data_IF_519276009025
#
_entry.id   IF_519276009025
#
_cell.length_a   1.000
_cell.length_b   1.000
_cell.length_c   1.000
_cell.angle_alpha   90.00
_cell.angle_beta   90.00
_cell.angle_gamma   90.00
#
_symmetry.space_group_name_H-M   'P 1'
#
loop_
_entity.id
_entity.type
_entity.pdbx_description
1 polymer ?
#
# COMPACT_ATOMS: atom_id res chain seq x y z
N UNK A 1 -105.29 -33.32 53.97
CA UNK A 1 -104.36 -33.71 53.03
C UNK A 1 -103.01 -33.38 53.38
N UNK A 2 -101.95 -33.87 53.65
CA UNK A 2 -100.76 -33.97 54.14
C UNK A 2 -100.09 -32.19 53.98
N UNK A 3 -99.08 -32.02 54.51
CA UNK A 3 -98.32 -32.02 55.49
C UNK A 3 -97.50 -31.11 56.32
N UNK A 4 -96.85 -30.74 57.59
CA UNK A 4 -95.88 -30.34 58.24
C UNK A 4 -94.84 -30.69 57.72
N UNK A 5 -93.97 -29.41 57.81
CA UNK A 5 -92.30 -29.39 58.21
C UNK A 5 -91.48 -27.99 57.93
N UNK A 6 -91.49 -26.98 59.26
CA UNK A 6 -89.96 -27.12 60.31
C UNK A 6 -88.62 -26.88 59.94
N UNK A 7 -88.23 -25.72 59.55
CA UNK A 7 -86.71 -25.52 60.52
C UNK A 7 -85.65 -25.79 60.15
N UNK A 8 -84.51 -25.06 60.89
CA UNK A 8 -83.48 -25.15 60.70
C UNK A 8 -82.13 -24.18 60.09
N UNK A 9 -81.90 -23.34 60.50
CA UNK A 9 -80.62 -22.76 60.58
C UNK A 9 -79.02 -23.10 60.26
N UNK A 10 -78.25 -22.08 59.65
CA UNK A 10 -76.72 -22.35 60.01
C UNK A 10 -75.65 -22.47 58.90
N UNK A 11 -74.68 -21.84 58.18
CA UNK A 11 -73.49 -21.76 58.63
C UNK A 11 -72.65 -21.54 57.35
N UNK A 12 -71.60 -20.96 57.17
CA UNK A 12 -70.18 -20.55 57.12
C UNK A 12 -70.12 -20.21 55.51
N UNK A 13 -68.88 -19.16 56.06
CA UNK A 13 -68.12 -18.40 55.18
C UNK A 13 -66.97 -19.10 54.12
N UNK A 14 -67.00 -19.04 52.86
CA UNK A 14 -66.18 -19.30 52.32
C UNK A 14 -65.69 -18.52 50.97
N UNK A 15 -63.96 -18.08 51.98
CA UNK A 15 -63.38 -17.13 50.93
C UNK A 15 -62.57 -17.50 49.80
N UNK A 16 -63.29 -17.48 49.08
CA UNK A 16 -62.92 -17.81 47.95
C UNK A 16 -61.27 -16.69 47.73
N UNK A 17 -60.34 -17.18 48.38
CA UNK A 17 -58.45 -16.98 48.15
C UNK A 17 -58.59 -17.29 46.78
N UNK A 18 -58.93 -16.77 45.16
CA UNK A 18 -58.52 -16.84 44.15
C UNK A 18 -56.61 -17.28 44.22
N UNK A 19 -55.67 -17.87 44.81
CA UNK A 19 -54.41 -17.90 44.25
C UNK A 19 -54.13 -17.58 42.63
N UNK A 20 -53.88 -16.41 42.75
CA UNK A 20 -53.41 -16.20 41.18
C UNK A 20 -52.15 -16.43 41.20
N UNK A 21 -51.92 -17.53 40.31
CA UNK A 21 -50.77 -18.20 40.15
C UNK A 21 -50.02 -17.04 39.14
N UNK A 22 -49.08 -16.11 39.98
CA UNK A 22 -48.27 -14.93 39.14
C UNK A 22 -47.48 -15.90 38.40
N UNK A 23 -47.25 -16.68 37.28
CA UNK A 23 -46.43 -17.44 36.31
C UNK A 23 -46.04 -16.46 35.97
N UNK A 24 -44.44 -16.45 36.85
CA UNK A 24 -43.01 -15.60 36.62
C UNK A 24 -42.65 -16.10 34.87
N UNK A 25 -43.09 -15.47 33.76
CA UNK A 25 -42.85 -15.68 32.74
C UNK A 25 -41.23 -15.63 32.85
N UNK A 26 -40.43 -16.87 33.03
CA UNK A 26 -38.54 -16.10 32.94
C UNK A 26 -38.45 -15.87 31.50
N UNK A 27 -37.36 -14.85 31.87
CA UNK A 27 -37.14 -14.09 29.93
C UNK A 27 -36.36 -14.93 29.60
N UNK A 28 -36.56 -15.42 28.25
CA UNK A 28 -35.87 -16.19 27.44
C UNK A 28 -34.37 -16.40 27.96
N UNK A 29 -33.66 -17.45 27.93
CA UNK A 29 -31.66 -17.54 28.73
C UNK A 29 -31.19 -16.61 27.47
N UNK A 30 -30.91 -15.30 27.20
CA UNK A 30 -30.03 -15.15 26.18
C UNK A 30 -28.42 -15.82 26.57
N UNK A 31 -28.27 -16.05 25.69
CA UNK A 31 -27.05 -16.96 25.37
C UNK A 31 -25.82 -16.10 25.73
N UNK A 32 -24.59 -16.49 26.77
CA UNK A 32 -23.81 -15.63 27.14
C UNK A 32 -22.50 -15.61 26.60
N UNK A 33 -22.91 -16.28 25.24
CA UNK A 33 -21.70 -15.94 24.21
C UNK A 33 -21.52 -14.67 23.22
N UNK A 34 -20.68 -13.62 23.91
CA UNK A 34 -21.12 -11.93 23.42
C UNK A 34 -20.18 -11.32 23.87
N UNK A 35 -19.65 -10.43 22.36
CA UNK A 35 -18.64 -9.45 22.81
C UNK A 35 -19.64 -8.54 23.11
N UNK A 36 -19.38 -7.46 24.35
CA UNK A 36 -20.00 -6.48 25.36
C UNK A 36 -19.28 -5.80 25.08
N UNK A 37 -17.40 -5.15 24.37
CA UNK A 37 -16.72 -4.05 23.72
C UNK A 37 -15.83 -4.37 22.99
N UNK A 38 -15.55 -3.92 21.78
CA UNK A 38 -14.65 -3.85 20.80
C UNK A 38 -14.17 -2.85 21.09
N UNK A 39 -12.34 -2.28 21.35
CA UNK A 39 -12.24 -0.86 21.37
C UNK A 39 -10.97 -1.14 20.00
N UNK A 40 -10.50 -0.06 19.27
CA UNK A 40 -9.19 0.18 18.83
C UNK A 40 -8.62 1.29 19.65
N UNK A 41 -7.54 0.96 20.25
CA UNK A 41 -6.69 2.31 20.51
C UNK A 41 -6.14 3.26 19.42
N UNK A 42 -5.99 4.28 19.63
CA UNK A 42 -5.33 5.07 18.75
C UNK A 42 -4.69 6.13 19.95
N UNK A 43 -3.88 7.72 18.83
CA UNK A 43 -3.05 8.14 19.55
C UNK A 43 -3.55 9.33 21.10
N UNK A 44 -5.04 9.53 20.46
CA UNK A 44 -5.73 10.27 21.17
C UNK A 44 -7.12 9.73 21.93
N UNK A 45 -7.26 8.37 21.92
CA UNK A 45 -7.74 7.54 22.78
C UNK A 45 -8.34 6.59 22.31
N UNK A 46 -9.73 6.14 22.29
CA UNK A 46 -9.77 4.54 21.53
C UNK A 46 -11.14 5.02 20.36
N UNK A 47 -11.30 4.34 19.41
CA UNK A 47 -12.29 4.09 18.68
C UNK A 47 -13.16 2.79 19.05
N UNK A 48 -14.52 3.06 19.25
CA UNK A 48 -15.23 2.23 19.95
C UNK A 48 -16.26 1.45 18.73
N UNK A 49 -16.09 0.24 18.67
CA UNK A 49 -17.11 -0.41 17.47
C UNK A 49 -18.19 -0.78 17.68
N UNK A 50 -18.88 -0.88 16.63
CA UNK A 50 -20.45 -1.41 16.86
C UNK A 50 -20.82 -2.67 16.72
N UNK A 51 -21.36 -3.15 17.85
CA UNK A 51 -22.09 -4.58 17.88
C UNK A 51 -23.02 -5.28 17.47
N UNK A 52 -23.06 -5.66 16.51
CA UNK A 52 -24.63 -6.04 16.30
C UNK A 52 -24.87 -7.73 16.57
N UNK A 53 -25.78 -7.18 17.50
CA UNK A 53 -25.70 -9.09 17.91
C UNK A 53 -26.82 -9.84 16.89
N UNK A 54 -27.53 -9.08 15.97
CA UNK A 54 -28.51 -9.67 15.28
C UNK A 54 -27.55 -10.65 14.24
N UNK A 55 -26.85 -9.79 13.38
CA UNK A 55 -25.62 -10.01 12.37
C UNK A 55 -24.66 -10.78 12.71
N UNK A 56 -24.63 -11.19 13.57
CA UNK A 56 -23.08 -11.25 14.45
C UNK A 56 -21.96 -10.38 13.81
N UNK A 57 -21.51 -9.16 13.65
CA UNK A 57 -20.69 -8.48 13.19
C UNK A 57 -20.76 -7.22 14.53
N UNK A 58 -18.87 -6.72 14.04
CA UNK A 58 -18.60 -5.80 14.81
C UNK A 58 -17.77 -4.62 13.44
N UNK A 59 -18.67 -3.58 13.63
CA UNK A 59 -18.22 -2.49 12.49
C UNK A 59 -17.63 -1.81 13.27
N UNK A 60 -16.31 -1.26 12.84
CA UNK A 60 -15.66 -0.19 13.06
C UNK A 60 -15.20 0.90 11.92
N UNK A 61 -15.55 2.10 12.66
CA UNK A 61 -15.23 3.45 11.11
C UNK A 61 -13.77 3.72 11.93
N UNK A 62 -12.68 3.71 10.88
CA UNK A 62 -11.83 4.05 10.87
C UNK A 62 -11.58 5.52 10.04
N UNK A 63 -11.09 6.72 11.13
CA UNK A 63 -10.61 7.45 10.73
C UNK A 63 -9.53 7.68 9.12
N UNK A 64 -9.41 8.01 8.19
CA UNK A 64 -7.83 8.29 7.12
C UNK A 64 -6.99 8.37 8.31
N UNK A 65 -7.54 9.56 9.19
CA UNK A 65 -5.94 10.88 9.41
C UNK A 65 -5.12 10.06 10.54
N UNK A 66 -5.84 9.03 10.92
CA UNK A 66 -4.80 7.97 11.94
C UNK A 66 -3.64 7.83 11.11
N UNK A 67 -3.89 7.10 9.45
CA UNK A 67 -3.11 6.06 9.00
C UNK A 67 -2.26 4.86 9.41
N UNK A 68 -3.35 4.14 10.05
CA UNK A 68 -3.63 2.91 10.55
C UNK A 68 -3.40 2.15 9.27
N UNK A 69 -1.92 1.09 9.23
CA UNK A 69 -2.19 -0.34 8.82
C UNK A 69 -2.68 -1.12 9.22
N UNK A 70 -2.78 -1.33 10.50
CA UNK A 70 -2.68 -2.34 11.45
C UNK A 70 -3.71 -1.96 12.48
N UNK A 71 -4.65 -2.64 13.14
CA UNK A 71 -5.19 -2.12 14.64
C UNK A 71 -4.95 -3.60 15.30
N UNK A 72 -5.03 -3.06 16.91
CA UNK A 72 -4.72 -4.17 17.91
C UNK A 72 -6.18 -3.82 18.86
N UNK A 73 -7.08 -4.89 18.35
CA UNK A 73 -8.06 -4.51 19.16
C UNK A 73 -8.28 -5.13 20.69
N UNK A 74 -8.86 -3.86 21.58
CA UNK A 74 -9.28 -4.72 23.21
C UNK A 74 -10.46 -5.16 22.83
N UNK A 75 -10.61 -6.58 22.96
CA UNK A 75 -12.10 -7.10 23.53
C UNK A 75 -12.78 -7.78 24.55
N UNK A 76 -13.95 -6.90 24.96
CA UNK A 76 -14.44 -7.78 26.28
C UNK A 76 -15.36 -8.30 26.18
N UNK A 77 -15.89 -9.49 26.71
CA UNK A 77 -16.81 -10.56 26.82
C UNK A 77 -17.43 -10.41 27.64
N UNK A 78 -18.62 -10.90 27.45
CA UNK A 78 -19.59 -11.35 28.79
C UNK A 78 -18.86 -12.34 29.60
N UNK A 79 -19.49 -12.15 30.85
CA UNK A 79 -19.13 -12.79 32.07
C UNK A 79 -19.03 -14.28 31.90
N UNK A 80 -17.90 -14.42 31.76
CA UNK A 80 -17.39 -16.23 32.65
C UNK A 80 -17.26 -16.90 30.98
N UNK A 81 -17.55 -16.10 29.68
CA UNK A 81 -17.13 -16.01 28.16
C UNK A 81 -15.63 -16.10 27.40
N UNK A 82 -15.30 -17.05 26.35
CA UNK A 82 -14.11 -16.80 26.02
C UNK A 82 -13.62 -16.82 24.91
N UNK A 83 -12.79 -16.01 24.33
CA UNK A 83 -12.54 -16.09 22.94
C UNK A 83 -11.59 -17.38 22.63
N UNK A 84 -11.55 -18.28 21.04
CA UNK A 84 -11.19 -18.89 20.44
C UNK A 84 -10.13 -18.23 20.29
N UNK A 85 -8.60 -18.50 20.43
CA UNK A 85 -7.69 -18.44 20.11
C UNK A 85 -7.27 -16.77 20.38
N UNK A 86 -5.77 -16.37 20.01
CA UNK A 86 -5.24 -15.33 20.56
C UNK A 86 -6.15 -14.16 19.86
N UNK A 87 -6.12 -12.98 20.15
CA UNK A 87 -6.49 -11.32 19.51
C UNK A 87 -4.89 -10.75 18.95
N UNK A 88 -4.84 -11.20 17.66
CA UNK A 88 -4.03 -10.17 16.64
C UNK A 88 -3.98 -9.25 15.98
N UNK A 89 -3.20 -8.22 15.85
CA UNK A 89 -3.56 -7.04 14.86
C UNK A 89 -3.58 -7.53 13.77
N UNK A 90 -4.63 -6.31 13.25
CA UNK A 90 -5.03 -7.22 12.16
C UNK A 90 -5.31 -5.79 11.21
N UNK A 91 -4.75 -6.23 10.02
CA UNK A 91 -4.39 -5.42 9.01
C UNK A 91 -6.10 -4.46 8.70
N UNK A 92 -5.90 -3.39 8.43
CA UNK A 92 -6.90 -2.56 8.34
C UNK A 92 -8.11 -2.57 6.85
N UNK A 93 -7.52 -3.35 5.94
CA UNK A 93 -8.13 -3.80 4.40
C UNK A 93 -8.57 -5.18 4.46
N UNK A 94 -8.02 -5.89 5.79
CA UNK A 94 -8.18 -7.62 5.74
C UNK A 94 -10.13 -7.72 5.67
N UNK A 95 -10.94 -8.18 5.32
CA UNK A 95 -12.66 -8.73 5.12
C UNK A 95 -12.89 -10.07 6.00
N UNK A 96 -11.42 -10.27 6.38
CA UNK A 96 -12.42 -12.10 6.75
C UNK A 96 -11.68 -11.93 7.79
N UNK A 97 -11.48 -11.34 9.43
CA UNK A 97 -11.23 -11.74 10.15
C UNK A 97 -12.41 -11.86 10.64
N UNK A 98 -12.43 -12.65 11.93
CA UNK A 98 -13.47 -13.23 12.65
C UNK A 98 -13.33 -13.38 13.92
N UNK A 99 -13.84 -13.72 15.18
CA UNK A 99 -14.35 -13.69 16.37
C UNK A 99 -14.87 -14.85 16.77
N UNK A 100 -14.56 -16.12 17.41
CA UNK A 100 -15.34 -16.92 17.93
C UNK A 100 -15.38 -16.90 19.88
N UNK A 101 -16.62 -16.64 20.08
CA UNK A 101 -17.03 -16.54 21.53
C UNK A 101 -17.48 -17.81 21.90
N UNK A 102 -17.17 -18.36 22.99
CA UNK A 102 -17.94 -19.18 23.86
C UNK A 102 -18.38 -18.95 24.78
N UNK A 103 -19.50 -18.77 25.18
CA UNK A 103 -20.31 -18.55 26.77
C UNK A 103 -19.81 -19.47 27.84
N UNK A 104 -20.47 -18.98 28.93
CA UNK A 104 -20.52 -19.96 30.16
C UNK A 104 -21.08 -20.86 30.03
N UNK A 105 -22.19 -20.49 29.27
CA UNK A 105 -23.37 -21.86 29.22
C UNK A 105 -22.99 -22.52 27.77
N UNK A 106 -21.71 -22.77 27.47
CA UNK A 106 -21.55 -23.69 26.18
C UNK A 106 -21.76 -22.94 24.97
N UNK A 107 -22.62 -22.11 24.86
CA UNK A 107 -23.20 -21.93 23.59
C UNK A 107 -21.72 -20.99 22.50
N UNK A 108 -22.17 -20.96 21.28
CA UNK A 108 -20.87 -20.31 20.78
C UNK A 108 -21.61 -19.49 19.58
N UNK A 109 -20.45 -18.34 19.53
CA UNK A 109 -20.76 -17.43 18.37
C UNK A 109 -20.02 -16.92 17.85
N UNK A 110 -19.98 -16.35 16.35
CA UNK A 110 -18.57 -16.33 15.57
C UNK A 110 -19.04 -14.70 15.09
N UNK A 111 -18.15 -13.63 15.51
CA UNK A 111 -18.17 -12.01 14.79
C UNK A 111 -17.46 -12.05 13.62
N UNK A 112 -17.97 -11.77 12.67
CA UNK A 112 -17.28 -11.14 12.08
C UNK A 112 -16.94 -9.30 11.67
N UNK A 113 -15.49 -9.40 11.94
CA UNK A 113 -15.16 -7.62 11.74
C UNK A 113 -15.41 -7.29 10.16
N UNK A 114 -15.70 -5.85 10.38
CA UNK A 114 -15.90 -5.21 9.57
C UNK A 114 -15.24 -3.99 9.25
N UNK A 115 -14.12 -3.68 9.23
CA UNK A 115 -13.13 -2.16 9.23
C UNK A 115 -14.00 -1.33 7.74
N UNK A 116 -14.31 -0.27 8.29
CA UNK A 116 -14.70 0.83 7.33
C UNK A 116 -14.09 2.52 7.62
N UNK A 117 -13.39 2.53 6.37
CA UNK A 117 -12.37 3.27 6.28
C UNK A 117 -13.02 4.99 5.74
N UNK A 118 -13.06 5.68 6.81
CA UNK A 118 -13.59 7.29 6.56
C UNK A 118 -12.67 7.90 5.65
N UNK A 119 -12.47 7.24 4.41
CA UNK A 119 -11.44 8.30 3.41
C UNK A 119 -12.57 9.00 2.17
N UNK A 120 -11.52 9.97 2.28
CA UNK A 120 -12.58 11.09 1.41
C UNK A 120 -12.94 10.93 0.12
N UNK A 121 -13.79 10.64 -0.43
CA UNK A 121 -14.10 9.72 -1.81
C UNK A 121 -14.96 10.95 -2.84
N UNK A 122 -14.48 10.27 -3.90
CA UNK A 122 -13.81 9.57 -4.84
C UNK A 122 -11.97 9.75 -4.82
N UNK A 123 -11.24 9.05 -4.67
CA UNK A 123 -9.90 8.93 -4.92
C UNK A 123 -9.46 10.06 -6.22
N UNK A 124 -9.26 11.13 -6.27
CA UNK A 124 -8.72 12.18 -7.40
C UNK A 124 -7.30 12.34 -7.36
N UNK A 125 -6.70 11.96 -8.77
CA UNK A 125 -5.52 11.93 -9.09
C UNK A 125 -5.80 13.02 -10.41
N UNK A 126 -4.66 14.03 -10.77
CA UNK A 126 -4.29 14.89 -11.84
C UNK A 126 -3.86 13.76 -13.19
N UNK A 127 -4.54 14.65 -14.53
CA UNK A 127 -4.07 13.47 -15.28
C UNK A 127 -2.68 13.55 -15.43
N UNK A 128 -2.03 13.08 -16.06
CA UNK A 128 -0.76 13.51 -16.62
C UNK A 128 -0.24 13.56 -17.87
N UNK A 129 -1.39 12.44 -18.77
CA UNK A 129 -1.52 12.80 -20.09
C UNK A 129 -2.76 13.31 -20.33
N UNK A 130 -2.88 13.69 -22.10
CA UNK A 130 -4.25 14.13 -22.58
C UNK A 130 -4.78 13.47 -23.55
N UNK A 131 -5.78 13.40 -23.69
CA UNK A 131 -6.57 12.03 -25.24
C UNK A 131 -5.77 12.47 -26.21
N UNK A 132 -5.13 13.37 -26.64
CA UNK A 132 -4.83 13.48 -28.12
C UNK A 132 -3.17 13.39 -27.94
N UNK A 133 -2.34 12.93 -26.41
CA UNK A 133 -0.91 13.38 -26.30
C UNK A 133 -0.64 12.99 -24.68
N UNK A 134 -0.54 11.84 -25.20
CA UNK A 134 -0.14 10.86 -24.13
C UNK A 134 1.38 11.36 -23.66
N UNK A 135 1.86 11.21 -22.37
CA UNK A 135 3.04 11.66 -21.66
C UNK A 135 4.07 10.52 -21.91
N UNK A 136 5.31 10.83 -22.26
CA UNK A 136 6.17 9.75 -22.95
C UNK A 136 7.67 9.82 -21.58
N UNK A 137 7.47 8.65 -20.89
CA UNK A 137 8.70 8.45 -19.70
C UNK A 137 9.33 7.58 -20.02
N UNK A 138 10.88 7.84 -19.83
CA UNK A 138 12.07 7.02 -19.91
C UNK A 138 11.47 5.88 -18.93
N UNK A 139 11.94 4.68 -19.55
CA UNK A 139 12.16 3.26 -18.65
C UNK A 139 12.98 3.37 -17.58
N UNK A 140 13.20 3.41 -16.24
CA UNK A 140 14.09 4.17 -15.25
C UNK A 140 14.07 5.28 -14.82
N UNK A 141 12.85 5.87 -15.49
CA UNK A 141 13.35 7.24 -15.38
C UNK A 141 12.48 7.50 -13.89
N UNK A 142 13.11 8.54 -13.15
CA UNK A 142 12.48 8.46 -11.72
C UNK A 142 12.59 10.12 -11.05
N UNK A 143 12.00 11.06 -11.81
CA UNK A 143 11.30 12.24 -11.21
C UNK A 143 10.09 12.73 -12.02
N UNK A 144 9.43 11.79 -11.67
CA UNK A 144 7.86 11.88 -11.56
C UNK A 144 7.10 12.81 -10.68
N UNK A 145 6.28 13.04 -11.05
CA UNK A 145 5.21 14.14 -9.78
C UNK A 145 3.95 13.73 -10.31
N UNK A 146 3.39 13.31 -8.96
CA UNK A 146 1.98 13.14 -8.91
C UNK A 146 1.13 14.17 -8.35
N UNK A 147 0.22 14.21 -8.59
CA UNK A 147 -0.84 15.22 -7.52
C UNK A 147 -2.23 14.83 -7.67
N UNK A 148 -3.36 15.39 -6.38
CA UNK A 148 -4.06 14.38 -6.03
C UNK A 148 -4.76 14.85 -4.63
N UNK A 149 -6.21 14.21 -4.58
CA UNK A 149 -6.53 14.58 -2.68
C UNK A 149 -5.99 13.52 -2.27
N UNK A 150 -4.90 13.20 -2.33
CA UNK A 150 -4.27 12.05 -1.19
C UNK A 150 -4.35 12.17 0.18
N UNK A 151 -4.60 13.37 0.91
CA UNK A 151 -5.09 13.65 2.11
C UNK A 151 -4.21 12.45 3.07
N UNK A 152 -2.90 12.04 2.94
CA UNK A 152 -1.89 12.03 3.95
C UNK A 152 -0.77 12.33 3.35
N UNK A 153 0.51 12.79 4.37
CA UNK A 153 1.56 13.20 4.36
C UNK A 153 2.73 12.07 4.29
N UNK A 154 2.37 10.65 4.37
CA UNK A 154 3.40 9.59 4.71
C UNK A 154 3.04 8.70 3.04
N UNK A 155 4.58 9.16 2.43
CA UNK A 155 4.26 8.55 0.75
C UNK A 155 4.34 7.04 0.97
N UNK A 156 4.23 6.55 1.96
CA UNK A 156 4.18 4.86 1.73
C UNK A 156 3.08 4.62 1.47
N UNK A 157 1.67 5.48 1.83
CA UNK A 157 0.32 5.09 1.79
C UNK A 157 -0.06 5.71 0.59
N UNK A 158 0.72 6.19 -0.54
CA UNK A 158 0.24 6.75 -1.99
C UNK A 158 1.13 5.36 -2.69
N UNK A 159 0.96 4.35 -3.32
CA UNK A 159 1.06 3.66 -4.17
C UNK A 159 0.79 3.31 -5.06
N UNK A 160 1.36 3.80 -6.60
CA UNK A 160 1.47 4.04 -7.54
C UNK A 160 1.58 3.14 -8.98
N UNK A 161 1.08 2.39 -9.51
CA UNK A 161 1.54 1.44 -10.24
C UNK A 161 1.53 1.57 -11.89
N UNK A 162 2.23 1.24 -12.62
CA UNK A 162 1.92 0.97 -14.40
C UNK A 162 1.46 0.09 -14.87
N UNK A 163 -0.50 0.12 -15.20
CA UNK A 163 -0.56 -1.31 -15.52
C UNK A 163 -0.61 -1.56 -17.26
N UNK A 164 -0.05 -2.66 -17.33
CA UNK A 164 0.25 -3.57 -18.80
C UNK A 164 -1.61 -3.36 -19.67
N UNK A 165 -1.53 -3.67 -20.77
CA UNK A 165 -2.52 -4.23 -21.42
C UNK A 165 -3.13 -5.19 -21.22
N UNK A 166 -2.62 -6.77 -20.21
CA UNK A 166 -2.57 -7.84 -19.48
C UNK A 166 -3.48 -7.49 -18.11
N UNK A 167 -3.44 -5.97 -18.11
CA UNK A 167 -3.96 -5.73 -16.42
C UNK A 167 -2.61 -5.88 -15.60
N UNK A 168 -1.55 -6.49 -15.88
CA UNK A 168 -0.35 -7.01 -14.86
C UNK A 168 -0.21 -5.18 -14.22
N UNK A 169 -0.31 -5.49 -12.73
CA UNK A 169 0.25 -4.27 -12.10
C UNK A 169 1.82 -3.87 -11.75
N UNK A 170 2.78 -3.36 -12.43
CA UNK A 170 3.52 -2.59 -11.67
C UNK A 170 3.87 -1.50 -10.44
N UNK A 171 4.48 -1.61 -9.79
CA UNK A 171 4.25 -0.78 -8.84
C UNK A 171 5.53 0.14 -9.15
N UNK A 172 5.61 1.50 -8.99
CA UNK A 172 6.29 2.69 -9.24
C UNK A 172 7.01 2.86 -8.14
N UNK A 173 8.64 2.98 -8.32
CA UNK A 173 9.22 2.83 -6.76
C UNK A 173 9.62 4.26 -6.46
N UNK A 174 10.07 4.88 -5.40
CA UNK A 174 10.18 6.09 -5.15
C UNK A 174 12.07 6.28 -5.23
N UNK A 175 12.75 6.95 -5.82
CA UNK A 175 14.25 7.11 -5.54
C UNK A 175 14.73 8.09 -4.43
N UNK A 176 15.67 7.27 -3.79
CA UNK A 176 15.90 7.94 -2.92
C UNK A 176 17.06 8.70 -2.75
N UNK A 177 18.30 8.83 -3.89
CA UNK A 177 19.28 9.36 -4.06
C UNK A 177 19.04 10.57 -4.11
N UNK A 178 18.30 11.53 -3.97
CA UNK A 178 17.84 12.55 -3.61
C UNK A 178 17.27 12.98 -2.58
N UNK A 179 17.43 12.67 -1.16
CA UNK A 179 16.34 12.67 -0.36
C UNK A 179 14.97 11.58 -0.17
N UNK A 180 14.31 11.29 1.21
CA UNK A 180 13.33 10.46 1.54
C UNK A 180 12.63 10.92 0.02
N UNK A 181 11.15 9.95 0.15
CA UNK A 181 10.46 10.68 -0.21
C UNK A 181 9.32 11.33 0.23
N UNK A 182 8.27 12.27 -0.12
CA UNK A 182 8.20 13.67 0.66
C UNK A 182 6.79 13.90 -0.49
N UNK A 183 5.45 13.59 0.51
CA UNK A 183 4.61 14.41 0.22
C UNK A 183 4.40 15.93 0.17
N UNK A 184 4.32 16.71 -0.55
CA UNK A 184 4.15 18.24 0.09
C UNK A 184 2.88 18.73 -0.14
N UNK A 185 1.68 19.69 0.17
CA UNK A 185 0.84 19.92 0.63
C UNK A 185 0.82 21.68 -0.53
N UNK A 186 -0.29 21.71 -1.47
CA UNK A 186 0.07 22.36 -2.45
C UNK A 186 -1.40 22.96 -2.02
N UNK A 187 -1.47 24.37 -1.70
CA UNK A 187 -2.83 25.25 -1.43
C UNK A 187 -3.22 25.45 -2.73
N UNK A 188 -4.09 24.81 -3.12
CA UNK A 188 -5.38 25.00 -4.51
C UNK A 188 -5.72 26.48 -4.31
N UNK A 189 -6.48 27.19 -5.60
CA UNK A 189 -7.36 28.09 -5.94
C UNK A 189 -8.79 27.79 -4.49
N UNK A 190 -9.52 26.57 -4.61
CA UNK A 190 -10.59 26.16 -3.58
C UNK A 190 -10.07 24.57 -2.95
N UNK A 191 -9.48 23.63 -3.20
CA UNK A 191 -9.19 22.51 -2.41
C UNK A 191 -7.78 22.55 -1.94
N UNK A 192 -7.26 21.89 -1.11
CA UNK A 192 -6.05 21.12 -1.12
C UNK A 192 -5.70 20.13 -1.70
N UNK A 193 -4.39 20.19 -2.43
CA UNK A 193 -4.04 19.81 -3.30
C UNK A 193 -2.56 18.41 -2.56
N UNK A 194 -2.58 17.39 -2.85
CA UNK A 194 -1.36 16.82 -2.02
C UNK A 194 0.16 16.93 -3.71
N UNK A 195 1.21 17.13 -3.44
CA UNK A 195 2.04 16.59 -4.51
C UNK A 195 3.33 15.33 -3.79
N UNK A 196 3.16 14.28 -4.91
CA UNK A 196 3.66 13.53 -4.53
C UNK A 196 5.39 13.63 -6.05
N UNK A 197 6.83 13.75 -5.20
CA UNK A 197 7.34 13.56 -6.41
C UNK A 197 8.43 12.55 -6.47
N UNK A 198 9.40 12.70 -7.46
CA UNK A 198 10.26 11.39 -7.23
C UNK A 198 10.33 9.92 -7.34
N UNK A 199 8.83 9.50 -8.09
CA UNK A 199 8.13 8.21 -8.45
C UNK A 199 9.05 7.94 -9.69
N UNK A 200 9.44 6.40 -9.58
CA UNK A 200 10.14 6.30 -10.31
C UNK A 200 9.51 5.21 -11.56
N UNK A 201 9.86 4.89 -12.87
CA UNK A 201 9.68 3.98 -13.90
C UNK A 201 10.19 2.68 -13.54
N UNK A 202 9.70 1.71 -13.26
CA UNK A 202 10.52 0.24 -12.47
C UNK A 202 11.46 0.27 -14.19
N UNK A 203 12.78 -0.68 -14.16
CA UNK A 203 13.75 -0.58 -15.52
C UNK A 203 13.89 -1.77 -15.30
N UNK A 204 12.51 -2.85 -15.05
CA UNK A 204 11.95 -4.14 -15.78
C UNK A 204 11.25 -4.08 -16.85
N UNK A 205 10.36 -2.83 -17.08
CA UNK A 205 9.42 -2.41 -17.97
C UNK A 205 9.88 -2.39 -19.43
N UNK A 206 8.93 -2.86 -20.22
CA UNK A 206 9.27 -2.83 -21.99
C UNK A 206 8.73 -1.60 -22.33
N UNK A 207 8.62 -0.62 -23.52
CA UNK A 207 8.02 0.09 -24.31
C UNK A 207 6.76 -0.53 -24.31
N UNK A 208 5.96 0.67 -24.28
CA UNK A 208 4.32 0.45 -24.36
C UNK A 208 3.17 1.50 -23.84
N UNK A 209 2.50 1.37 -23.82
CA UNK A 209 0.95 2.05 -23.46
C UNK A 209 0.74 1.48 -22.35
N UNK A 210 0.43 2.30 -21.14
CA UNK A 210 0.08 1.90 -19.54
C UNK A 210 -0.96 2.80 -19.11
N UNK A 211 -1.54 2.21 -18.40
CA UNK A 211 -2.57 2.97 -17.30
C UNK A 211 -1.68 4.07 -16.26
N UNK A 212 -1.82 4.50 -15.71
CA UNK A 212 -1.91 4.66 -14.25
C UNK A 212 -2.78 4.66 -13.27
N UNK A 213 -2.49 3.47 -12.57
CA UNK A 213 -3.70 3.34 -11.24
C UNK A 213 -2.67 4.17 -9.78
N UNK A 214 -3.49 4.49 -8.99
CA UNK A 214 -3.36 4.78 -7.90
C UNK A 214 -3.69 4.68 -6.71
N UNK A 215 -3.48 3.97 -6.11
CA UNK A 215 -4.36 3.04 -4.59
C UNK A 215 -3.59 3.61 -3.41
N UNK A 216 -4.37 4.11 -2.45
CA UNK A 216 -4.51 4.63 -0.87
C UNK A 216 -5.22 4.45 -0.22
N UNK A 217 -4.78 3.07 0.36
CA UNK A 217 -5.60 1.87 1.67
C UNK A 217 -6.42 1.85 1.04
N UNK A 218 -7.95 1.71 0.96
CA UNK A 218 -8.85 1.76 0.51
C UNK A 218 -9.22 1.59 -0.88
N UNK A 219 -8.96 3.02 -1.35
CA UNK A 219 -9.29 3.51 -2.29
C UNK A 219 -8.45 3.48 -3.22
N UNK A 220 -9.11 3.29 -4.61
CA UNK A 220 -8.10 3.04 -6.18
C UNK A 220 -8.90 3.92 -6.97
N UNK A 221 -8.04 4.58 -8.18
CA UNK A 221 -8.27 4.95 -9.40
C UNK A 221 -7.42 5.06 -10.29
N UNK A 222 -7.86 5.04 -11.36
CA UNK A 222 -7.23 5.01 -12.81
C UNK A 222 -7.63 6.48 -13.40
N UNK A 223 -5.94 6.60 -13.88
CA UNK A 223 -5.92 7.65 -14.18
C UNK A 223 -6.88 7.81 -15.88
N UNK A 224 -7.63 8.59 -16.53
CA UNK A 224 -8.31 8.27 -18.07
C UNK A 224 -7.23 8.03 -19.39
N UNK A 225 -5.98 8.69 -19.13
CA UNK A 225 -5.36 8.84 -20.34
C UNK A 225 -3.86 7.85 -20.36
N UNK A 226 -3.88 7.22 -20.83
CA UNK A 226 -2.50 6.01 -21.02
C UNK A 226 -1.20 6.83 -20.91
N UNK A 227 0.03 6.43 -20.35
CA UNK A 227 1.00 7.48 -20.67
C UNK A 227 1.91 6.37 -21.42
N UNK A 228 3.01 6.62 -22.71
CA UNK A 228 3.73 6.03 -23.22
C UNK A 228 5.71 5.73 -22.79
N UNK A 229 5.74 4.36 -22.41
CA UNK A 229 7.18 3.99 -22.01
C UNK A 229 7.72 3.86 -23.14
N UNK A 230 9.43 4.92 -23.18
CA UNK A 230 10.03 4.60 -24.09
C UNK A 230 11.61 4.20 -23.83
N UNK A 231 12.30 3.84 -24.34
CA UNK A 231 13.95 4.43 -24.12
C UNK A 231 14.23 5.81 -24.69
N UNK A 232 14.79 6.19 -22.96
CA UNK A 232 15.21 7.52 -23.44
C UNK A 232 16.56 7.68 -23.02
N UNK A 233 17.42 8.80 -23.25
CA UNK A 233 18.72 8.79 -23.35
C UNK A 233 19.36 8.14 -22.39
N UNK A 234 20.15 6.72 -22.24
CA UNK A 234 20.15 6.17 -20.95
C UNK A 234 21.45 6.90 -20.23
N UNK A 235 21.11 6.97 -18.49
CA UNK A 235 22.27 7.14 -17.54
C UNK A 235 23.02 6.47 -17.29
N UNK A 236 24.06 6.42 -17.23
CA UNK A 236 25.27 5.80 -16.11
C UNK A 236 25.35 6.34 -14.99
N UNK A 237 25.53 5.96 -14.13
CA UNK A 237 25.81 6.06 -12.79
C UNK A 237 27.10 6.95 -12.55
N UNK A 238 27.17 7.86 -11.32
CA UNK A 238 28.25 8.79 -11.09
C UNK A 238 29.10 7.54 -10.45
N UNK A 239 30.37 7.26 -10.93
CA UNK A 239 31.35 6.36 -10.32
C UNK A 239 32.91 6.33 -10.40
N UNK A 240 33.59 6.57 -9.30
CA UNK A 240 34.76 6.66 -9.59
C UNK A 240 36.02 5.22 -9.50
N UNK A 241 36.00 4.80 -10.90
CA UNK A 241 37.09 3.74 -11.10
C UNK A 241 38.30 3.79 -11.04
N UNK A 242 38.64 3.24 -10.26
CA UNK A 242 40.07 2.46 -10.20
C UNK A 242 40.71 0.87 -10.42
N UNK A 243 41.36 0.95 -11.42
CA UNK A 243 41.52 -0.30 -11.77
C UNK A 243 43.15 -0.30 -12.96
N UNK A 244 43.62 -1.56 -12.90
CA UNK A 244 44.72 -1.64 -13.57
C UNK A 244 45.17 -1.86 -14.93
N UNK A 245 45.48 -2.06 -15.97
CA UNK A 245 45.76 -2.38 -17.31
C UNK A 245 45.22 -3.74 -17.71
N UNK A 246 44.95 -4.35 -18.16
CA UNK A 246 44.22 -5.63 -18.48
C UNK A 246 43.26 -5.74 -17.30
N UNK A 247 42.54 -4.83 -16.26
CA UNK A 247 41.05 -5.38 -15.86
C UNK A 247 40.01 -4.67 -16.46
N UNK A 248 38.91 -5.33 -15.56
CA UNK A 248 37.23 -5.04 -15.86
C UNK A 248 36.75 -4.48 -14.93
N UNK A 249 36.33 -3.44 -15.14
CA UNK A 249 35.27 -2.74 -14.31
C UNK A 249 33.95 -2.81 -14.74
N UNK A 250 32.87 -1.91 -14.02
CA UNK A 250 31.23 -2.21 -14.17
C UNK A 250 30.87 -0.81 -14.21
N UNK A 251 30.07 -0.44 -14.78
CA UNK A 251 29.08 0.59 -15.09
C UNK A 251 27.69 0.20 -14.61
N UNK A 252 26.97 1.11 -14.05
CA UNK A 252 25.75 0.81 -13.85
C UNK A 252 24.40 1.78 -14.19
N UNK A 253 23.25 1.66 -14.16
CA UNK A 253 22.18 2.66 -14.25
C UNK A 253 21.15 1.95 -12.94
N UNK A 254 20.84 3.27 -12.48
CA UNK A 254 19.78 3.38 -11.61
C UNK A 254 19.30 4.35 -11.87
N UNK A 255 18.94 4.50 -12.81
CA UNK A 255 18.25 5.74 -13.66
C UNK A 255 17.52 4.83 -15.26
N UNK A 256 17.24 6.10 -16.38
CA UNK A 256 16.88 5.02 -17.77
C UNK A 256 17.82 4.10 -17.78
N UNK A 257 17.68 3.31 -18.72
CA UNK A 257 18.25 2.36 -18.97
C UNK A 257 18.92 1.54 -20.00
N UNK A 258 20.04 0.92 -20.09
CA UNK A 258 20.85 1.21 -21.19
C UNK A 258 20.19 0.30 -22.13
N UNK A 259 20.58 1.10 -23.42
CA UNK A 259 20.02 0.18 -24.86
C UNK A 259 20.46 0.70 -26.10
N UNK A 260 21.33 -0.83 -26.28
CA UNK A 260 22.35 -1.02 -27.59
C UNK A 260 23.29 -0.26 -27.59
N UNK A 261 23.95 -0.19 -26.32
CA UNK A 261 25.68 0.11 -25.78
C UNK A 261 26.29 -0.34 -26.99
N UNK A 262 26.81 0.80 -27.80
CA UNK A 262 27.68 0.53 -29.00
C UNK A 262 29.17 0.53 -28.40
N UNK A 263 29.94 1.90 -27.93
CA UNK A 263 31.26 2.25 -27.92
C UNK A 263 31.10 3.09 -26.13
N UNK A 264 32.43 2.40 -25.64
CA UNK A 264 33.22 2.91 -24.45
C UNK A 264 34.03 3.64 -24.63
N UNK A 265 34.95 5.07 -25.01
CA UNK A 265 35.86 5.49 -25.46
C UNK A 265 36.92 6.25 -24.52
N UNK A 266 37.81 6.26 -24.39
CA UNK A 266 38.71 7.42 -23.65
C UNK A 266 39.47 8.10 -24.33
N UNK A 267 40.06 9.81 -24.26
CA UNK A 267 41.27 9.98 -24.74
C UNK A 267 42.56 9.65 -24.56
N UNK A 268 43.58 9.48 -25.06
CA UNK A 268 44.49 8.74 -24.72
C UNK A 268 45.48 9.68 -25.87
N UNK A 269 46.44 10.87 -25.70
CA UNK A 269 47.01 12.22 -26.61
C UNK A 269 46.46 12.45 -27.38
N UNK A 270 45.02 12.27 -26.93
CA UNK A 270 44.22 13.40 -28.11
C UNK A 270 43.22 12.18 -29.04
N UNK A 271 43.37 10.93 -28.89
CA UNK A 271 43.09 10.02 -29.66
C UNK A 271 41.81 9.30 -28.81
N UNK A 272 40.87 8.88 -29.76
CA UNK A 272 39.41 7.95 -28.96
C UNK A 272 39.92 6.54 -29.32
N UNK A 273 40.57 5.69 -27.95
CA UNK A 273 40.77 4.80 -27.84
C UNK A 273 39.60 3.73 -26.84
N UNK A 274 39.53 2.74 -27.31
CA UNK A 274 37.68 2.00 -27.50
C UNK A 274 38.15 1.15 -25.96
N UNK A 275 37.35 1.12 -25.24
CA UNK A 275 37.43 0.06 -24.49
C UNK A 275 36.21 -0.90 -23.98
N UNK A 276 36.88 -2.39 -24.28
CA UNK A 276 35.74 -3.47 -25.58
C UNK A 276 34.70 -3.54 -24.04
N UNK A 277 33.53 -3.32 -24.36
CA UNK A 277 32.08 -4.20 -23.33
C UNK A 277 32.25 -5.39 -23.85
N UNK A 278 32.38 -6.08 -22.88
CA UNK A 278 32.61 -7.51 -22.67
C UNK A 278 31.17 -8.18 -22.63
N UNK A 279 30.16 -7.75 -21.46
CA UNK A 279 28.88 -7.67 -21.71
C UNK A 279 28.08 -6.56 -21.04
N UNK A 280 26.73 -6.67 -21.60
CA UNK A 280 25.90 -5.80 -20.55
C UNK A 280 24.49 -6.02 -20.55
N UNK A 281 24.03 -5.84 -19.64
CA UNK A 281 22.38 -5.50 -19.73
C UNK A 281 21.60 -4.49 -19.70
N UNK A 282 20.37 -4.20 -19.54
CA UNK A 282 20.17 -2.82 -19.17
C UNK A 282 20.15 -2.12 -17.93
N UNK A 283 20.90 -2.87 -17.28
CA UNK A 283 21.46 -2.01 -16.06
C UNK A 283 22.91 -1.93 -15.58
N UNK A 284 23.41 -3.12 -16.51
CA UNK A 284 24.64 -3.22 -16.10
C UNK A 284 25.74 -3.38 -17.11
N UNK A 285 26.68 -3.05 -17.29
CA UNK A 285 27.92 -3.37 -18.03
C UNK A 285 29.39 -3.75 -18.15
N UNK A 286 29.91 -4.50 -18.30
CA UNK A 286 31.24 -5.36 -18.05
C UNK A 286 32.55 -4.75 -19.15
N UNK A 287 33.36 -3.81 -18.44
CA UNK A 287 34.08 -3.17 -19.44
C UNK A 287 35.51 -3.42 -19.11
N UNK A 288 36.48 -3.53 -20.66
CA UNK A 288 37.45 -4.00 -20.43
C UNK A 288 38.32 -2.79 -20.35
N UNK A 289 39.60 -2.81 -19.68
CA UNK A 289 40.61 -1.61 -19.63
C UNK A 289 41.62 -2.23 -20.64
N UNK A 290 41.86 -2.02 -21.72
CA UNK A 290 43.42 -2.73 -22.74
C UNK A 290 44.69 -2.63 -22.13
N UNK A 291 45.40 -3.83 -22.08
CA UNK A 291 47.00 -3.04 -21.57
C UNK A 291 47.73 -2.57 -22.24
N UNK A 292 47.38 -1.86 -23.20
CA UNK A 292 48.06 -0.94 -24.33
C UNK A 292 47.72 0.48 -23.27
N UNK A 293 46.83 1.04 -22.82
CA UNK A 293 45.96 1.96 -22.16
C UNK A 293 47.29 2.54 -20.94
N UNK A 294 47.97 3.67 -22.13
CA UNK A 294 49.30 3.97 -20.82
C UNK A 294 48.26 4.30 -19.17
N UNK A 295 49.20 4.48 -17.97
CA UNK A 295 48.74 4.76 -16.78
C UNK A 295 48.45 6.13 -16.08
N UNK A 296 46.87 6.49 -16.06
CA UNK A 296 46.91 7.80 -15.97
C UNK A 296 45.15 7.92 -15.55
N UNK A 297 44.76 9.18 -15.54
CA UNK A 297 42.91 9.46 -15.56
C UNK A 297 42.51 9.79 -16.60
N UNK A 298 41.13 8.98 -17.10
CA UNK A 298 40.42 9.25 -18.36
C UNK A 298 39.63 9.57 -17.80
N UNK A 299 38.55 10.37 -18.37
CA UNK A 299 37.31 10.64 -18.61
C UNK A 299 36.27 10.00 -19.77
N UNK A 300 35.76 9.11 -19.35
CA UNK A 300 34.85 8.13 -21.00
C UNK A 300 33.97 8.92 -21.59
N UNK A 301 34.02 8.71 -23.15
CA UNK A 301 32.81 9.02 -23.84
C UNK A 301 31.93 7.74 -24.09
N UNK A 302 30.40 7.72 -24.15
CA UNK A 302 29.25 6.53 -24.32
C UNK A 302 28.75 7.24 -25.35
N UNK A 303 28.73 5.98 -26.37
CA UNK A 303 27.57 6.26 -27.32
C UNK A 303 26.82 4.43 -27.04
N UNK A 304 25.27 5.30 -27.33
CA UNK A 304 23.83 4.44 -27.51
C UNK A 304 23.35 4.37 -28.51
N UNK A 305 23.36 2.89 -29.15
CA UNK A 305 22.12 3.53 -30.65
C UNK A 305 21.28 4.34 -30.92
N UNK A 306 21.09 5.63 -31.62
CA UNK A 306 19.82 6.25 -31.80
C UNK A 306 20.43 7.35 -30.47
N UNK A 307 21.06 7.28 -29.77
CA UNK A 307 21.39 8.58 -28.48
C UNK A 307 22.42 9.55 -29.08
N UNK A 308 22.47 10.51 -28.64
CA UNK A 308 23.76 11.51 -28.27
C UNK A 308 24.57 10.83 -27.25
N UNK A 309 26.25 11.22 -27.85
CA UNK A 309 27.20 10.91 -27.24
C UNK A 309 27.48 11.55 -25.55
N UNK A 310 27.52 10.49 -24.41
CA UNK A 310 27.45 11.28 -23.22
C UNK A 310 28.69 11.19 -22.69
N UNK A 311 29.26 11.94 -23.03
CA UNK A 311 30.70 12.71 -21.89
C UNK A 311 30.80 12.85 -20.65
N UNK A 312 30.77 11.46 -19.69
CA UNK A 312 31.24 11.11 -18.18
C UNK A 312 32.16 12.18 -17.82
N UNK A 313 31.43 12.28 -16.70
CA UNK A 313 31.98 13.44 -15.38
C UNK A 313 32.97 12.68 -14.38
N UNK A 314 32.82 11.63 -15.01
CA UNK A 314 33.29 10.55 -13.69
C UNK A 314 35.15 9.86 -14.63
N UNK A 315 35.45 10.06 -13.31
CA UNK A 315 37.14 9.93 -13.92
C UNK A 315 37.61 7.60 -13.67
N UNK A 316 38.15 7.56 -14.62
CA UNK A 316 38.76 5.97 -14.51
C UNK A 316 40.45 6.26 -14.86
N UNK A 317 40.82 5.36 -12.97
CA UNK A 317 42.08 6.04 -12.73
C UNK A 317 42.82 4.41 -13.37
N UNK A 318 43.52 4.40 -14.31
CA UNK A 318 44.34 3.55 -14.60
C UNK A 318 45.68 3.46 -13.35
N UNK A 319 46.02 2.36 -13.28
CA UNK A 319 47.26 1.68 -12.75
C UNK A 319 47.92 0.74 -13.45
N UNK A 320 49.45 0.68 -13.39
CA UNK A 320 50.29 -0.53 -13.51
C UNK A 320 49.45 -1.64 -13.39
N UNK A 321 49.79 -2.88 -13.87
CA UNK A 321 49.85 -4.00 -13.52
C UNK A 321 50.57 -4.51 -12.39
#
# INVERSE_FOLDING_TARGET
MKSRLKSFSCAIFALAVLFGCKKTMDLPHQSDSKIIAYKVPVSDGSISGIIDETDKTITVYLPFYYNLDVIDPEIKLASGAKLSGEVLPVDVLDDKTTYTVTGADKSTVTYKLVIKMQQISPLKVNEVSTESKPVVWGIGYYMINFSGNFNTLDPTKIRIFLVGADNTETEMSYVTGYGPAAVTVLMGATEKVYSIGYVGVPQTLNPGLYKVRVKIQSLTTDLKYPVKLEYTLPQVDYVSIIAKQGDTFTIKSSGPVFKDLKLITIKVAGQDVSLPVLDYTRTLATVKIPETVPVGTYYPSILFEGFPIINAFWPITVNAK
#
